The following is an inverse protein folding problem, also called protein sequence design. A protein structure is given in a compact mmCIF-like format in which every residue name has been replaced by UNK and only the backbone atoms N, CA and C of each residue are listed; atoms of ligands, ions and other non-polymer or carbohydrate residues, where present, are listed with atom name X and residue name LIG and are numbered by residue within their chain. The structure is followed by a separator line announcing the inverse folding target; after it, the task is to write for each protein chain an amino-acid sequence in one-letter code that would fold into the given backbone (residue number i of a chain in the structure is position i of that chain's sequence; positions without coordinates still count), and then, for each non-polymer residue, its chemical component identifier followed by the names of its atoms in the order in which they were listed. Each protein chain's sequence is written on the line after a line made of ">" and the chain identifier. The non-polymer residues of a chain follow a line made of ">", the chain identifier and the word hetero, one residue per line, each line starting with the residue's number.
data_IF_606857387043
#
_entry.id   IF_606857387043
#
_cell.length_a   1.000
_cell.length_b   1.000
_cell.length_c   1.000
_cell.angle_alpha   90.00
_cell.angle_beta   90.00
_cell.angle_gamma   90.00
#
_symmetry.space_group_name_H-M   'P 1'
#
loop_
_entity.id
_entity.type
_entity.pdbx_description
1 polymer ?
#
# COMPACT_ATOMS: atom_id res chain seq x y z
N UNK A 1 12.24 -5.54 2.60
CA UNK A 1 12.71 -4.30 3.01
C UNK A 1 12.16 -3.70 1.87
N UNK A 2 11.31 -2.36 2.06
CA UNK A 2 11.02 -1.41 1.32
C UNK A 2 11.74 -0.48 1.18
N UNK A 3 12.57 0.15 1.78
CA UNK A 3 13.82 1.28 1.50
C UNK A 3 15.15 1.17 0.81
N UNK A 4 15.15 0.15 -0.41
CA UNK A 4 15.91 -0.12 -0.74
C UNK A 4 16.38 1.62 -1.61
N UNK A 5 17.49 2.38 -2.27
CA UNK A 5 17.60 3.17 -3.21
C UNK A 5 17.33 2.71 -4.59
N UNK A 6 17.21 1.81 -4.95
CA UNK A 6 16.61 0.94 -6.00
C UNK A 6 15.58 0.51 -6.41
N UNK A 7 14.47 0.77 -5.42
CA UNK A 7 13.21 0.70 -5.17
C UNK A 7 12.38 1.74 -6.42
N UNK A 8 12.29 1.54 -7.49
CA UNK A 8 11.12 2.30 -8.41
C UNK A 8 9.48 2.19 -7.25
N UNK A 9 9.10 3.39 -7.28
CA UNK A 9 7.48 3.48 -6.92
C UNK A 9 7.03 2.87 -7.44
N UNK A 10 7.23 2.42 -8.99
CA UNK A 10 6.10 0.99 -9.87
C UNK A 10 5.90 -0.22 -8.88
N UNK A 11 7.30 -0.77 -8.49
CA UNK A 11 7.53 -1.79 -8.00
C UNK A 11 7.86 -1.72 -6.29
N UNK A 12 6.87 -0.74 -5.75
CA UNK A 12 6.30 -0.56 -4.64
C UNK A 12 4.89 -0.76 -4.82
N UNK A 13 4.34 -0.29 -5.35
CA UNK A 13 2.52 -0.15 -5.92
C UNK A 13 2.82 -1.63 -6.04
N UNK A 14 3.36 -2.32 -6.68
CA UNK A 14 3.12 -3.92 -7.21
C UNK A 14 2.99 -4.76 -5.89
N UNK A 15 4.03 -4.74 -4.78
CA UNK A 15 4.53 -5.34 -3.65
C UNK A 15 3.16 -4.81 -2.59
N UNK A 16 3.06 -3.51 -2.23
CA UNK A 16 1.57 -3.10 -1.83
C UNK A 16 0.21 -3.73 -2.40
N UNK A 17 0.09 -4.13 -3.80
CA UNK A 17 -1.15 -4.71 -4.38
C UNK A 17 -0.79 -6.55 -3.86
N UNK A 18 0.38 -6.67 -3.97
CA UNK A 18 0.30 -8.56 -3.47
C UNK A 18 0.01 -8.70 -2.25
N UNK A 19 0.29 -7.63 -1.15
CA UNK A 19 0.45 -7.39 0.24
C UNK A 19 -1.35 -7.59 0.25
N UNK A 20 -1.85 -6.76 -0.15
CA UNK A 20 -3.05 -6.19 0.15
C UNK A 20 -3.96 -7.41 -0.27
N UNK A 21 -3.51 -8.30 -1.85
CA UNK A 21 -4.23 -9.43 -2.11
C UNK A 21 -4.33 -10.74 -0.79
N UNK A 22 -3.11 -10.60 -0.50
CA UNK A 22 -2.81 -11.84 0.31
C UNK A 22 -3.56 -11.76 1.54
N UNK A 23 -3.38 -10.31 2.02
CA UNK A 23 -4.04 -9.96 3.39
C UNK A 23 -6.04 -10.17 3.16
N UNK A 24 -6.06 -9.56 2.14
CA UNK A 24 -7.83 -10.12 1.95
C UNK A 24 -7.75 -11.57 1.54
N UNK A 25 -7.62 -12.28 0.85
CA UNK A 25 -7.45 -14.13 0.79
C UNK A 25 -6.81 -14.54 2.41
N UNK A 26 -5.85 -13.79 2.89
CA UNK A 26 -5.84 -14.71 4.43
C UNK A 26 -7.05 -14.67 5.12
N UNK A 27 -7.86 -13.43 4.81
CA UNK A 27 -8.96 -13.56 5.80
C UNK A 27 -10.39 -14.23 6.24
N UNK A 28 -10.29 -15.34 4.82
CA UNK A 28 -10.92 -16.52 4.78
C UNK A 28 -11.12 -17.43 6.05
N UNK A 29 -12.04 -18.03 5.63
CA UNK A 29 -12.67 -19.27 7.17
C UNK A 29 -11.67 -20.19 6.87
N UNK A 30 -11.27 -20.60 5.43
CA UNK A 30 -10.08 -21.75 5.22
C UNK A 30 -8.83 -21.66 6.06
N UNK A 31 -8.53 -20.55 5.60
CA UNK A 31 -7.28 -19.46 5.90
C UNK A 31 -6.81 -19.28 7.92
N UNK A 32 -8.21 -19.19 8.40
CA UNK A 32 -8.26 -19.50 9.72
C UNK A 32 -8.53 -20.22 10.12
N UNK A 33 -9.04 -21.44 9.58
CA UNK A 33 -9.00 -22.83 10.35
C UNK A 33 -7.27 -23.71 10.24
N UNK A 34 -6.86 -22.80 9.00
CA UNK A 34 -5.42 -23.08 8.60
C UNK A 34 -4.22 -22.78 9.74
N UNK A 35 -4.52 -21.88 10.32
CA UNK A 35 -3.82 -20.97 10.82
C UNK A 35 -4.42 -21.84 12.76
N UNK A 36 -5.26 -21.85 12.89
CA UNK A 36 -5.53 -22.76 13.85
C UNK A 36 -4.84 -24.07 14.35
N UNK A 37 -4.86 -24.84 12.83
CA UNK A 37 -4.43 -25.81 12.88
C UNK A 37 -2.93 -26.22 13.38
N UNK A 38 -2.08 -24.68 11.94
CA UNK A 38 -0.66 -24.47 12.57
C UNK A 38 -0.49 -24.51 13.63
N UNK A 39 -1.31 -23.59 14.66
CA UNK A 39 -0.87 -22.74 16.03
C UNK A 39 -0.95 -24.53 17.08
N UNK A 40 -1.99 -24.91 16.78
CA UNK A 40 -2.16 -26.53 17.24
C UNK A 40 -0.95 -27.00 17.27
N UNK A 41 -0.57 -27.13 16.35
CA UNK A 41 0.49 -28.39 16.18
C UNK A 41 2.00 -27.65 16.88
N UNK A 42 2.49 -26.42 16.60
CA UNK A 42 3.29 -25.41 17.10
C UNK A 42 3.22 -25.68 18.85
N UNK A 43 1.83 -25.76 19.80
CA UNK A 43 1.65 -25.63 20.51
C UNK A 43 2.22 -27.05 21.43
N UNK A 44 1.65 -27.95 20.65
CA UNK A 44 2.18 -29.44 21.04
C UNK A 44 3.40 -29.77 20.94
N UNK A 45 4.33 -29.24 20.06
CA UNK A 45 5.79 -29.03 19.89
C UNK A 45 6.39 -28.24 20.95
N UNK A 46 5.78 -27.41 21.36
CA UNK A 46 6.15 -26.43 22.71
C UNK A 46 5.56 -26.72 24.05
N UNK A 47 5.08 -27.81 23.81
CA UNK A 47 4.58 -28.83 25.12
C UNK A 47 3.39 -27.65 25.82
N UNK A 48 2.87 -26.54 25.21
CA UNK A 48 1.90 -25.27 25.33
C UNK A 48 0.48 -26.31 25.51
N UNK A 49 -0.20 -25.86 26.17
CA UNK A 49 -1.89 -25.83 26.48
C UNK A 49 -2.17 -25.67 24.57
N UNK A 50 -2.82 -26.76 23.46
CA UNK A 50 -3.17 -26.40 22.33
C UNK A 50 -4.66 -25.80 21.72
N UNK A 51 -5.36 -25.92 23.26
CA UNK A 51 -7.14 -25.30 23.13
C UNK A 51 -7.35 -23.66 23.39
N UNK A 52 -8.15 -23.16 22.78
CA UNK A 52 -8.70 -21.59 23.96
C UNK A 52 -9.33 -22.34 24.92
N UNK A 53 -8.66 -21.56 26.22
CA UNK A 53 -9.46 -21.65 27.42
C UNK A 53 -10.88 -21.15 27.90
N UNK A 54 -11.51 -21.87 28.57
CA UNK A 54 -12.82 -21.99 28.50
C UNK A 54 -13.26 -21.88 30.02
N UNK A 55 -12.39 -21.49 30.56
CA UNK A 55 -12.67 -21.36 32.03
C UNK A 55 -13.55 -19.75 32.71
N UNK A 56 -13.71 -19.06 31.60
CA UNK A 56 -14.79 -17.73 31.45
C UNK A 56 -15.64 -18.40 30.86
N UNK A 57 -16.14 -19.26 30.91
CA UNK A 57 -18.00 -19.38 30.22
C UNK A 57 -18.51 -17.90 31.39
N UNK A 58 -17.86 -16.61 30.12
CA UNK A 58 -18.87 -15.86 30.98
C UNK A 58 -20.50 -15.57 30.80
N UNK A 59 -20.81 -15.65 31.90
CA UNK A 59 -21.97 -15.87 32.28
C UNK A 59 -22.88 -15.03 31.96
N UNK A 60 -23.91 -15.45 30.71
CA UNK A 60 -24.65 -14.91 29.82
C UNK A 60 -25.49 -14.06 30.87
N UNK A 61 -25.63 -12.78 31.23
CA UNK A 61 -27.19 -12.18 31.97
C UNK A 61 -28.20 -11.85 31.13
N UNK A 62 -29.11 -12.45 31.19
CA UNK A 62 -30.20 -13.04 30.75
C UNK A 62 -31.06 -11.68 31.34
N UNK A 63 -31.27 -11.22 30.14
CA UNK A 63 -32.54 -9.84 30.51
C UNK A 63 -33.73 -10.32 30.19
N UNK A 64 -34.53 -10.43 31.60
CA UNK A 64 -36.31 -10.16 31.64
C UNK A 64 -36.65 -9.70 30.41
N UNK A 65 -37.09 -10.57 29.63
CA UNK A 65 -37.73 -10.26 28.19
C UNK A 65 -39.52 -9.78 28.86
N UNK A 66 -39.89 -8.11 28.34
CA UNK A 66 -40.94 -8.09 28.31
C UNK A 66 -41.96 -8.75 27.35
N UNK A 67 -41.99 -8.87 26.04
CA UNK A 67 -42.85 -9.62 25.32
C UNK A 67 -42.09 -10.89 24.79
N UNK A 68 -43.35 -11.65 24.53
CA UNK A 68 -42.50 -13.01 23.90
C UNK A 68 -42.33 -13.23 22.48
N UNK A 69 -42.62 -12.06 21.60
CA UNK A 69 -41.90 -12.33 20.36
C UNK A 69 -40.20 -11.42 20.21
N UNK A 70 -39.94 -11.10 21.32
CA UNK A 70 -38.60 -10.75 21.36
C UNK A 70 -37.65 -11.93 21.17
N UNK A 71 -36.58 -11.85 19.89
CA UNK A 71 -35.79 -12.60 19.93
C UNK A 71 -34.66 -13.42 21.11
N UNK A 72 -33.90 -14.53 21.02
CA UNK A 72 -33.07 -14.20 22.08
C UNK A 72 -31.61 -13.66 21.58
N UNK A 73 -31.24 -12.44 22.65
CA UNK A 73 -29.75 -12.47 22.57
C UNK A 73 -29.16 -13.55 22.53
N UNK A 74 -28.48 -14.24 21.89
CA UNK A 74 -27.70 -15.67 21.59
C UNK A 74 -26.53 -14.97 21.90
N UNK A 75 -25.99 -14.91 23.63
CA UNK A 75 -24.75 -15.00 23.20
C UNK A 75 -24.03 -16.34 23.00
N UNK A 76 -23.40 -16.82 21.80
CA UNK A 76 -22.88 -17.91 21.62
C UNK A 76 -21.63 -17.24 21.25
N UNK A 77 -20.77 -16.95 21.84
CA UNK A 77 -19.30 -16.90 21.46
C UNK A 77 -18.55 -17.82 21.89
N UNK A 78 -18.45 -18.98 21.18
CA UNK A 78 -17.63 -20.12 21.51
C UNK A 78 -15.82 -18.90 21.78
N UNK A 79 -14.93 -19.50 22.71
CA UNK A 79 -13.70 -18.47 22.47
C UNK A 79 -12.68 -18.87 21.11
N UNK A 80 -13.13 -19.46 20.22
CA UNK A 80 -12.41 -19.58 19.23
C UNK A 80 -13.10 -18.72 18.17
N UNK A 81 -14.51 -18.70 18.15
CA UNK A 81 -15.33 -17.63 17.57
C UNK A 81 -14.97 -15.88 18.05
N UNK A 82 -14.82 -15.84 19.69
CA UNK A 82 -14.45 -14.64 19.87
C UNK A 82 -13.14 -14.26 18.90
N UNK A 83 -12.48 -15.14 19.55
CA UNK A 83 -10.43 -15.01 18.66
C UNK A 83 -10.88 -14.97 16.84
N UNK A 84 -11.37 -15.26 16.62
CA UNK A 84 -11.58 -15.26 15.19
C UNK A 84 -12.44 -13.97 14.71
N UNK A 85 -13.02 -13.43 15.36
CA UNK A 85 -14.22 -11.82 15.25
C UNK A 85 -13.40 -10.84 15.81
N UNK A 86 -12.70 -10.93 17.35
CA UNK A 86 -12.26 -9.77 17.82
C UNK A 86 -10.70 -9.20 17.51
N UNK A 87 -10.23 -10.74 17.31
CA UNK A 87 -8.90 -10.83 17.08
C UNK A 87 -8.58 -10.68 15.58
N UNK A 88 -8.60 -11.85 15.11
CA UNK A 88 -8.13 -12.33 13.88
C UNK A 88 -8.50 -11.32 12.73
N UNK A 89 -10.04 -10.91 12.73
CA UNK A 89 -10.42 -10.49 11.32
C UNK A 89 -10.27 -9.26 12.31
N UNK A 90 -10.39 -8.46 13.22
CA UNK A 90 -9.86 -7.54 13.31
C UNK A 90 -9.06 -7.02 13.14
N UNK A 91 -8.08 -7.45 13.44
CA UNK A 91 -5.85 -7.13 12.91
C UNK A 91 -6.34 -7.15 11.50
N UNK A 92 -6.98 -7.83 10.64
CA UNK A 92 -6.49 -8.27 9.14
C UNK A 92 -7.35 -6.93 8.28
N UNK A 93 -8.63 -6.46 9.12
CA UNK A 93 -9.42 -5.51 8.67
C UNK A 93 -8.68 -4.03 9.15
N UNK A 94 -7.91 -3.78 10.01
CA UNK A 94 -6.83 -2.89 10.28
C UNK A 94 -5.86 -2.68 9.33
N UNK A 95 -5.24 -3.81 9.07
CA UNK A 95 -4.32 -4.26 8.46
C UNK A 95 -4.22 -3.66 6.58
N UNK A 96 -5.91 -4.26 6.18
CA UNK A 96 -6.47 -4.08 4.97
C UNK A 96 -6.54 -2.66 4.70
N UNK A 97 -7.16 -1.85 5.77
CA UNK A 97 -7.49 -0.42 5.75
C UNK A 97 -6.14 0.64 5.48
N UNK A 98 -5.06 -0.01 6.68
CA UNK A 98 -4.26 0.98 6.41
C UNK A 98 -3.12 0.88 5.58
N UNK A 99 -3.47 -0.66 4.65
CA UNK A 99 -2.68 -0.90 3.86
C UNK A 99 -3.55 0.25 2.46
N UNK A 100 -4.89 -0.15 1.89
CA UNK A 100 -4.95 0.68 1.35
C UNK A 100 -5.69 2.08 1.49
N UNK A 101 -5.29 3.19 2.27
CA UNK A 101 -5.27 4.26 2.51
C UNK A 101 -4.02 4.59 2.22
N UNK A 102 -2.58 4.17 2.45
CA UNK A 102 -1.26 4.50 1.59
C UNK A 102 -0.97 4.21 0.62
N UNK A 103 -1.70 2.75 0.10
CA UNK A 103 -1.62 2.77 -1.45
C UNK A 103 -2.20 3.83 -2.35
N UNK A 104 -3.46 4.44 -2.07
CA UNK A 104 -4.13 5.14 -2.71
C UNK A 104 -3.10 6.70 -2.49
N UNK A 105 -2.72 7.22 -1.49
CA UNK A 105 -1.35 8.11 -1.75
C UNK A 105 -0.43 7.70 -2.52
N UNK A 106 -0.02 6.75 -2.35
CA UNK A 106 1.39 6.41 -3.13
C UNK A 106 0.95 6.51 -4.81
N UNK A 107 -0.03 5.70 -5.06
CA UNK A 107 -0.76 5.97 -6.55
C UNK A 107 -1.01 6.67 -7.04
N UNK A 108 -1.10 7.85 -6.31
CA UNK A 108 -1.72 9.57 -6.85
C UNK A 108 -0.47 10.05 -7.12
N UNK A 109 0.48 9.42 -5.87
CA UNK A 109 1.91 10.28 -6.10
C UNK A 109 3.13 10.08 -7.49
N UNK A 110 2.35 8.42 -7.77
CA UNK A 110 3.14 7.80 -8.59
C UNK A 110 2.56 8.25 -9.81
N UNK A 111 0.95 8.64 -10.32
CA UNK A 111 0.53 9.22 -11.07
C UNK A 111 1.39 10.43 -11.70
N UNK A 112 1.48 11.43 -10.45
CA UNK A 112 1.93 12.47 -10.95
C UNK A 112 3.25 12.81 -10.83
N UNK A 113 4.42 12.12 -10.29
CA UNK A 113 5.51 11.98 -10.56
C UNK A 113 6.46 10.85 -11.08
N UNK A 114 5.81 9.55 -11.33
CA UNK A 114 6.56 8.19 -11.79
C UNK A 114 7.20 8.15 -12.86
N UNK A 115 6.83 9.07 -13.58
CA UNK A 115 7.00 9.50 -15.04
C UNK A 115 8.73 9.76 -14.62
N UNK A 116 9.35 10.81 -13.68
CA UNK A 116 10.10 11.29 -13.46
C UNK A 116 11.43 9.88 -12.72
N UNK A 117 10.85 9.05 -12.36
CA UNK A 117 12.09 7.63 -12.13
C UNK A 117 12.26 7.11 -13.84
N UNK A 118 11.72 7.19 -14.44
CA UNK A 118 12.00 6.18 -16.00
C UNK A 118 12.26 7.32 -16.95
N UNK A 119 13.13 8.52 -16.63
CA UNK A 119 13.09 9.13 -17.81
C UNK A 119 13.96 8.82 -19.06
N UNK A 120 15.16 7.87 -18.92
CA UNK A 120 15.61 7.40 -19.44
C UNK A 120 15.04 5.72 -19.86
N UNK A 121 14.74 4.91 -19.65
CA UNK A 121 14.20 3.67 -19.63
C UNK A 121 12.73 3.09 -20.32
N UNK A 122 11.96 4.23 -20.26
CA UNK A 122 10.48 4.26 -20.56
C UNK A 122 10.15 4.93 -21.85
N UNK A 123 10.24 5.36 -23.35
CA UNK A 123 9.74 6.24 -24.21
C UNK A 123 8.22 6.19 -23.71
N UNK A 124 7.93 7.40 -23.29
CA UNK A 124 6.97 7.91 -23.44
C UNK A 124 7.28 8.42 -24.86
N UNK A 125 5.88 8.75 -25.24
CA UNK A 125 5.31 9.43 -26.51
C UNK A 125 5.44 11.06 -25.94
N UNK A 126 6.07 11.68 -27.01
CA UNK A 126 6.14 13.12 -26.67
C UNK A 126 5.04 14.08 -26.39
N UNK A 127 3.71 13.47 -26.63
CA UNK A 127 2.35 14.18 -25.63
C UNK A 127 1.98 13.66 -25.04
N UNK A 128 2.27 12.55 -23.97
CA UNK A 128 1.82 11.69 -22.89
C UNK A 128 3.40 12.42 -21.93
N UNK A 129 4.67 12.61 -22.01
CA UNK A 129 5.25 13.42 -21.50
C UNK A 129 5.05 14.84 -21.08
N UNK A 130 4.47 15.44 -22.32
CA UNK A 130 3.87 17.11 -22.34
C UNK A 130 2.37 17.04 -21.13
N UNK A 131 1.92 16.13 -21.08
CA UNK A 131 0.93 15.94 -20.74
C UNK A 131 1.16 15.72 -19.01
N UNK A 132 2.27 15.10 -18.81
CA UNK A 132 2.57 14.15 -17.56
C UNK A 132 3.55 16.02 -16.74
N UNK A 133 3.79 16.45 -17.46
CA UNK A 133 4.74 17.65 -17.16
C UNK A 133 3.57 18.84 -16.88
N UNK A 134 2.49 18.91 -17.52
CA UNK A 134 1.27 19.97 -17.26
C UNK A 134 0.56 19.28 -16.19
N UNK A 135 0.35 17.97 -15.92
CA UNK A 135 -0.43 17.65 -14.83
C UNK A 135 0.20 18.42 -13.25
N UNK A 136 1.59 17.82 -13.55
CA UNK A 136 2.34 18.05 -12.92
C UNK A 136 2.37 19.61 -12.44
N UNK A 137 2.70 20.34 -13.17
CA UNK A 137 2.43 22.25 -13.43
C UNK A 137 1.27 22.59 -12.21
N UNK A 138 -0.05 21.84 -12.71
CA UNK A 138 -1.32 21.94 -12.15
C UNK A 138 -1.87 21.60 -11.10
N UNK A 139 -0.98 20.19 -10.22
CA UNK A 139 -1.02 19.74 -9.53
C UNK A 139 0.27 20.48 -8.21
N UNK A 140 0.87 21.50 -8.83
CA UNK A 140 1.70 21.71 -7.79
C UNK A 140 1.52 23.56 -7.64
N UNK A 141 0.50 23.96 -8.56
CA UNK A 141 -0.21 25.35 -8.61
C UNK A 141 -0.86 25.42 -7.30
N UNK A 142 -0.47 26.74 -7.04
CA UNK A 142 -0.82 27.03 -5.50
C UNK A 142 -1.14 28.90 -5.82
N UNK A 143 -2.46 30.03 -5.75
CA UNK A 143 -2.56 30.75 -5.45
C UNK A 143 -2.09 31.52 -7.01
N UNK A 144 -2.20 30.95 -8.58
CA UNK A 144 -1.72 30.86 -9.40
C UNK A 144 -0.66 31.17 -9.96
N UNK A 145 0.58 30.40 -8.61
CA UNK A 145 1.94 30.55 -9.24
C UNK A 145 2.61 29.09 -8.95
N UNK A 146 3.41 28.98 -9.70
CA UNK A 146 4.22 27.14 -9.52
C UNK A 146 5.34 27.65 -9.73
N UNK A 147 6.12 26.60 -9.11
CA UNK A 147 7.23 26.64 -8.92
C UNK A 147 7.66 25.60 -10.63
N UNK A 148 7.23 25.30 -10.90
CA UNK A 148 7.49 24.26 -12.24
C UNK A 148 6.79 24.88 -13.49
N UNK A 149 7.14 24.70 -14.69
CA UNK A 149 6.24 25.36 -15.76
C UNK A 149 6.80 24.16 -16.47
N UNK A 150 5.22 23.16 -16.65
CA UNK A 150 5.55 22.09 -17.28
C UNK A 150 5.94 22.06 -18.71
N UNK A 151 5.84 23.25 -19.83
CA UNK A 151 6.31 23.44 -20.73
C UNK A 151 7.76 23.37 -20.97
N UNK A 152 8.05 24.09 -19.87
CA UNK A 152 9.96 24.36 -19.94
C UNK A 152 10.34 22.93 -19.50
N UNK A 153 9.58 22.11 -18.33
CA UNK A 153 10.05 21.20 -17.95
C UNK A 153 10.24 19.76 -18.99
N UNK A 154 9.18 20.08 -19.75
CA UNK A 154 8.54 19.02 -20.89
C UNK A 154 10.05 19.04 -21.58
N UNK A 155 10.72 20.70 -22.15
CA UNK A 155 12.24 20.61 -22.90
C UNK A 155 13.10 20.09 -22.15
N UNK A 156 13.59 20.41 -20.61
CA UNK A 156 14.29 19.80 -19.96
C UNK A 156 14.48 18.61 -20.05
N UNK A 157 13.40 17.83 -19.96
CA UNK A 157 13.48 16.71 -19.28
C UNK A 157 13.98 16.11 -20.72
N UNK A 158 13.29 15.92 -22.05
CA UNK A 158 13.74 15.90 -23.29
C UNK A 158 15.76 16.14 -23.28
N UNK A 159 16.10 17.53 -23.16
CA UNK A 159 17.41 17.54 -23.21
C UNK A 159 17.94 16.55 -22.31
N UNK A 160 18.09 16.71 -21.49
CA UNK A 160 18.60 15.43 -20.15
C UNK A 160 18.33 14.09 -21.17
N UNK A 161 17.68 13.52 -21.65
CA UNK A 161 16.89 11.89 -21.63
C UNK A 161 17.55 11.70 -22.90
N UNK A 162 18.38 12.82 -23.90
CA UNK A 162 18.62 12.62 -24.91
C UNK A 162 20.36 12.11 -24.11
N UNK A 163 20.88 12.68 -23.66
CA UNK A 163 22.41 12.64 -22.53
C UNK A 163 22.35 11.18 -21.48
N UNK A 164 21.32 10.53 -21.23
CA UNK A 164 21.37 9.25 -20.60
C UNK A 164 21.36 8.09 -21.75
N UNK A 165 22.23 7.09 -21.27
CA UNK A 165 22.55 6.05 -21.62
C UNK A 165 21.13 5.08 -21.18
N UNK A 166 20.50 4.40 -22.15
CA UNK A 166 18.96 3.18 -21.79
C UNK A 166 19.43 2.30 -20.50
N UNK A 167 20.68 2.12 -19.86
CA UNK A 167 20.96 1.51 -19.11
C UNK A 167 20.96 2.24 -17.52
N UNK A 168 21.10 3.91 -17.57
CA UNK A 168 21.19 4.77 -16.42
C UNK A 168 20.15 5.47 -16.26
N UNK A 169 18.98 4.88 -16.14
CA UNK A 169 17.55 5.71 -16.35
C UNK A 169 17.30 6.11 -14.61
N UNK A 170 18.28 5.62 -13.54
CA UNK A 170 17.61 5.77 -12.36
C UNK A 170 17.51 7.38 -11.82
N UNK A 171 16.66 7.89 -10.91
CA UNK A 171 17.05 9.00 -10.45
C UNK A 171 17.93 9.89 -10.10
N UNK A 172 19.01 8.82 -9.72
CA UNK A 172 20.12 9.46 -9.23
C UNK A 172 21.22 9.41 -10.16
N UNK A 173 21.24 8.36 -11.14
CA UNK A 173 21.66 8.43 -12.68
C UNK A 173 21.66 9.68 -13.34
N UNK A 174 20.36 10.22 -13.21
CA UNK A 174 20.05 11.57 -13.82
C UNK A 174 20.53 12.52 -13.39
N UNK A 175 20.36 12.58 -11.96
CA UNK A 175 20.62 14.20 -10.95
C UNK A 175 22.47 13.86 -11.48
N UNK A 176 23.12 13.00 -11.40
CA UNK A 176 24.82 12.44 -11.53
C UNK A 176 24.82 13.22 -13.49
N UNK A 177 23.88 13.23 -13.88
CA UNK A 177 24.21 13.85 -15.46
C UNK A 177 23.65 15.31 -15.28
N UNK A 178 23.03 15.44 -14.50
CA UNK A 178 22.87 17.09 -14.19
C UNK A 178 24.12 17.77 -13.52
N UNK A 179 24.36 17.05 -12.80
CA UNK A 179 25.72 18.00 -11.75
C UNK A 179 26.71 18.05 -12.95
N UNK A 180 27.24 17.17 -13.79
CA UNK A 180 28.02 16.54 -14.76
C UNK A 180 28.09 18.01 -16.11
N UNK A 181 27.20 17.94 -16.11
CA UNK A 181 26.76 18.50 -17.84
C UNK A 181 26.22 19.96 -17.19
N UNK A 182 26.79 20.49 -15.97
CA UNK A 182 27.06 22.21 -15.77
C UNK A 182 25.43 22.92 -16.00
N UNK A 183 24.39 22.31 -16.65
CA UNK A 183 23.10 22.98 -16.96
C UNK A 183 22.89 23.67 -16.11
N UNK A 184 22.74 25.28 -16.83
CA UNK A 184 22.52 26.68 -16.59
C UNK A 184 20.55 26.66 -16.73
N UNK A 185 19.99 27.30 -15.47
CA UNK A 185 18.69 27.33 -16.35
C UNK A 185 18.91 28.92 -17.00
N UNK A 186 17.89 28.38 -18.26
CA UNK A 186 17.67 29.02 -19.63
C UNK A 186 16.76 30.20 -18.69
N UNK A 187 16.75 31.43 -18.38
CA UNK A 187 16.79 32.30 -17.78
C UNK A 187 15.33 32.92 -19.38
#
# INVERSE_FOLDING_TARGET
>A
MFQSQALDLSLALEHLNATKSFLCDYRCDEEFAAMVENAKKLAVELEIFEGFDVDDAVRVRRKSRQFLYEGRDESIVSPKQNFRVSFFNRILDIAIQAINERFTQLSEYNELFGFLYNIGSKPLTDDELLKHCKDLHLALMSDGQSDINGVELWYEIKAIGRQLDTSNSDPKSVLKCIYTSNVVEIV
#
